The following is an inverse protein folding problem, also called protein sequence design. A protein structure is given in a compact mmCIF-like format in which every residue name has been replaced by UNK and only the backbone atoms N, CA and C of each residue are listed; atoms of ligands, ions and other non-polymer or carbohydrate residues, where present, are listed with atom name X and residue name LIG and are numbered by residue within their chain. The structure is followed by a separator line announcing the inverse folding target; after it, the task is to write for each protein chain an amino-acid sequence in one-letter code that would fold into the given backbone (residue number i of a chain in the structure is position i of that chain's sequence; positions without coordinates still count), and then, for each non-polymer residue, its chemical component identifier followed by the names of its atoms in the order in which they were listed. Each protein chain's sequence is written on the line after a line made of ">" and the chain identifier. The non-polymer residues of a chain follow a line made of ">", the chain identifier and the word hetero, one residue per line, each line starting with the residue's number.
data_IF_761786088554
#
_entry.id   IF_761786088554
#
_cell.length_a   1.000
_cell.length_b   1.000
_cell.length_c   1.000
_cell.angle_alpha   90.00
_cell.angle_beta   90.00
_cell.angle_gamma   90.00
#
_symmetry.space_group_name_H-M   'P 1'
#
loop_
_entity.id
_entity.type
_entity.pdbx_description
1 polymer ?
#
# COMPACT_ATOMS: atom_id res chain seq x y z
N UNK A 1 -14.19 -22.06 -8.81
CA UNK A 1 -14.15 -20.76 -9.85
C UNK A 1 -15.02 -19.65 -9.34
N UNK A 2 -16.50 -19.92 -8.98
CA UNK A 2 -16.92 -18.96 -8.84
C UNK A 2 -16.75 -18.20 -7.32
N UNK A 3 -16.32 -19.11 -6.24
CA UNK A 3 -15.95 -18.81 -4.85
C UNK A 3 -15.08 -17.61 -5.05
N UNK A 4 -14.15 -17.24 -5.84
CA UNK A 4 -12.98 -16.52 -6.01
C UNK A 4 -13.63 -15.07 -6.37
N UNK A 5 -14.23 -15.10 -7.34
CA UNK A 5 -15.37 -13.81 -7.41
C UNK A 5 -15.99 -12.95 -6.28
N UNK A 6 -16.00 -13.37 -5.25
CA UNK A 6 -17.57 -13.12 -4.14
C UNK A 6 -16.67 -12.50 -2.86
N UNK A 7 -15.37 -12.69 -3.09
CA UNK A 7 -13.81 -12.55 -2.34
C UNK A 7 -13.45 -11.18 -2.69
N UNK A 8 -13.35 -11.26 -4.20
CA UNK A 8 -13.02 -10.33 -4.31
C UNK A 8 -13.76 -8.70 -4.49
N UNK A 9 -14.67 -8.69 -3.91
CA UNK A 9 -16.06 -7.62 -4.23
C UNK A 9 -15.91 -7.22 -2.51
N UNK A 10 -15.14 -7.96 -1.25
CA UNK A 10 -15.56 -7.72 -0.41
C UNK A 10 -14.58 -6.58 0.53
N UNK A 11 -13.11 -6.20 -0.39
CA UNK A 11 -12.67 -5.08 0.26
C UNK A 11 -13.43 -3.32 -0.84
N UNK A 12 -14.34 -3.36 -1.86
CA UNK A 12 -14.59 -2.42 -2.63
C UNK A 12 -15.87 -2.68 -1.91
N UNK A 13 -16.73 -3.38 -1.29
CA UNK A 13 -17.82 -3.15 -0.39
C UNK A 13 -17.73 -2.72 0.91
N UNK A 14 -16.46 -3.25 1.43
CA UNK A 14 -15.72 -2.46 3.17
C UNK A 14 -15.66 -0.89 2.65
N UNK A 15 -14.72 -0.70 1.66
CA UNK A 15 -14.37 0.72 1.26
C UNK A 15 -16.14 1.75 1.11
N UNK A 16 -17.07 1.43 0.48
CA UNK A 16 -17.91 1.69 0.78
C UNK A 16 -18.79 2.26 1.96
N UNK A 17 -18.64 0.64 2.44
CA UNK A 17 -19.82 1.03 3.98
C UNK A 17 -18.35 1.92 4.80
N UNK A 18 -17.08 1.62 4.68
CA UNK A 18 -16.52 2.91 5.48
C UNK A 18 -16.58 4.17 5.42
N UNK A 19 -17.22 4.58 4.27
CA UNK A 19 -17.33 5.90 3.46
C UNK A 19 -18.67 6.07 4.27
N UNK A 20 -19.92 5.33 3.76
CA UNK A 20 -21.04 5.93 4.55
C UNK A 20 -21.31 5.39 5.83
N UNK A 21 -20.44 5.07 7.22
CA UNK A 21 -20.28 4.93 8.12
C UNK A 21 -19.80 6.39 8.34
N UNK A 22 -19.04 6.70 7.80
CA UNK A 22 -17.66 8.30 8.37
C UNK A 22 -18.57 9.54 8.07
N UNK A 23 -19.17 9.23 6.57
CA UNK A 23 -20.22 10.32 6.31
C UNK A 23 -21.54 11.10 7.48
N UNK A 24 -22.19 9.45 8.27
CA UNK A 24 -22.74 9.79 9.08
C UNK A 24 -22.54 10.00 10.14
N UNK A 25 -21.61 9.83 10.99
CA UNK A 25 -20.71 9.72 12.09
C UNK A 25 -20.13 11.07 12.41
N UNK A 26 -19.81 11.96 11.28
CA UNK A 26 -18.70 13.23 11.27
C UNK A 26 -17.81 13.43 12.47
N UNK A 27 -17.42 12.71 13.13
CA UNK A 27 -16.32 12.39 14.33
C UNK A 27 -15.13 12.91 13.72
N UNK A 28 -14.78 13.57 13.91
CA UNK A 28 -13.11 13.95 13.55
C UNK A 28 -11.95 13.12 13.83
N UNK A 29 -12.05 12.60 14.78
CA UNK A 29 -10.92 11.09 15.32
C UNK A 29 -11.16 10.19 14.13
N UNK A 30 -12.60 9.61 14.06
CA UNK A 30 -12.59 8.47 13.35
C UNK A 30 -12.61 8.86 11.63
N UNK A 31 -12.57 10.07 11.58
CA UNK A 31 -12.82 10.43 9.75
C UNK A 31 -10.58 10.53 10.14
N UNK A 32 -9.86 10.85 10.77
CA UNK A 32 -8.92 11.08 10.83
C UNK A 32 -8.20 9.73 10.68
N UNK A 33 -8.43 8.66 11.52
CA UNK A 33 -8.15 7.07 11.47
C UNK A 33 -8.52 6.63 10.20
N UNK A 34 -9.70 7.18 9.77
CA UNK A 34 -10.13 6.06 8.27
C UNK A 34 -9.02 7.14 7.06
N UNK A 35 -8.96 8.12 7.19
CA UNK A 35 -7.98 8.65 6.12
C UNK A 35 -6.41 8.18 6.19
N UNK A 36 -6.50 7.62 7.41
CA UNK A 36 -4.55 7.30 7.75
C UNK A 36 -4.68 5.58 7.29
N UNK A 37 -5.53 4.94 7.58
CA UNK A 37 -5.59 3.56 7.03
C UNK A 37 -5.85 4.15 5.59
N UNK A 38 -6.58 4.49 4.91
CA UNK A 38 -6.97 4.64 3.49
C UNK A 38 -5.59 4.69 2.82
N UNK A 39 -4.51 5.60 3.36
CA UNK A 39 -2.88 6.26 2.93
C UNK A 39 -1.92 4.82 2.63
N UNK A 40 -2.30 4.40 4.02
CA UNK A 40 -1.63 3.37 4.21
C UNK A 40 -1.90 1.92 3.59
N UNK A 41 -3.37 1.82 3.60
CA UNK A 41 -3.90 0.60 2.87
C UNK A 41 -3.62 0.76 0.73
N UNK A 42 -3.18 2.39 0.48
CA UNK A 42 -2.81 2.27 -0.87
C UNK A 42 -1.72 2.50 -1.18
N UNK A 43 -1.06 2.09 -0.26
CA UNK A 43 0.67 2.18 -0.08
C UNK A 43 0.94 0.86 0.57
N UNK A 44 0.36 -0.33 1.16
CA UNK A 44 0.03 -1.63 1.22
C UNK A 44 0.30 -2.07 0.17
N UNK A 45 -1.19 -1.95 -0.60
CA UNK A 45 -1.39 -2.34 -2.31
C UNK A 45 -0.35 -2.52 -3.07
N UNK A 46 0.23 -0.68 -3.21
CA UNK A 46 1.37 -0.52 -3.83
C UNK A 46 2.75 -1.40 -3.71
N UNK A 47 3.11 -1.41 -2.43
CA UNK A 47 3.76 -2.16 -1.97
C UNK A 47 3.93 -3.93 -2.75
N UNK A 48 2.76 -4.48 -2.26
CA UNK A 48 2.14 -5.67 -2.62
C UNK A 48 1.90 -6.25 -3.82
N UNK A 49 1.78 -5.28 -5.28
CA UNK A 49 2.17 -5.56 -6.61
C UNK A 49 3.60 -5.84 -6.61
N UNK A 50 4.30 -4.91 -6.34
CA UNK A 50 5.81 -5.20 -6.45
C UNK A 50 6.70 -6.17 -5.79
N UNK A 51 6.02 -6.67 -4.64
CA UNK A 51 6.80 -7.92 -3.89
C UNK A 51 6.15 -9.22 -4.47
N UNK A 52 5.06 -9.24 -5.49
CA UNK A 52 4.82 -10.51 -6.35
C UNK A 52 6.06 -10.68 -7.00
N UNK A 53 6.53 -9.53 -7.75
CA UNK A 53 7.79 -9.93 -9.13
C UNK A 53 8.94 -10.95 -7.69
N UNK A 54 9.05 -10.69 -7.02
CA UNK A 54 10.12 -11.37 -5.90
C UNK A 54 11.15 -10.06 -5.29
N UNK A 55 10.71 -8.99 -5.35
CA UNK A 55 11.50 -7.51 -5.43
C UNK A 55 11.07 -7.36 -4.01
N UNK A 56 11.74 -7.17 -2.98
CA UNK A 56 11.54 -6.43 -1.93
C UNK A 56 12.27 -5.07 -2.03
N UNK A 57 11.02 -3.98 -1.95
CA UNK A 57 11.20 -2.47 -1.52
C UNK A 57 11.52 -1.84 -0.14
N UNK A 58 12.46 -0.96 -0.21
CA UNK A 58 11.95 0.01 1.25
C UNK A 58 12.30 1.57 -0.11
N UNK A 59 11.71 1.58 -0.79
CA UNK A 59 11.97 2.68 -1.76
C UNK A 59 10.17 3.36 -1.72
N UNK A 60 9.00 2.71 -0.92
CA UNK A 60 7.95 3.94 -1.28
C UNK A 60 7.77 5.14 -0.87
N UNK A 61 8.72 5.42 0.26
CA UNK A 61 9.39 6.92 0.67
C UNK A 61 9.57 7.47 -0.12
N UNK A 62 10.52 7.01 -1.33
CA UNK A 62 10.66 7.98 -1.83
C UNK A 62 9.84 8.35 -2.93
N UNK A 63 9.03 7.28 -3.65
CA UNK A 63 7.94 7.97 -4.11
C UNK A 63 7.03 8.68 -3.46
N UNK A 64 6.45 8.19 -2.50
CA UNK A 64 5.19 9.32 -1.63
C UNK A 64 6.10 10.47 -1.18
N UNK A 65 7.37 10.74 -0.89
CA UNK A 65 7.71 12.61 -1.45
C UNK A 65 7.94 12.89 -2.19
N UNK A 66 8.69 12.19 -3.44
CA UNK A 66 8.25 12.97 -4.75
C UNK A 66 6.78 13.31 -5.16
N UNK A 67 5.87 12.12 -5.01
CA UNK A 67 4.31 12.69 -5.43
C UNK A 67 3.93 13.57 -4.17
N UNK A 68 4.54 13.73 -3.20
CA UNK A 68 3.76 14.71 -2.48
C UNK A 68 4.11 16.47 -2.95
N UNK A 69 5.44 16.65 -3.07
CA UNK A 69 6.35 17.51 -3.31
C UNK A 69 5.49 17.98 -4.64
N UNK A 70 5.66 17.09 -5.72
CA UNK A 70 5.35 17.27 -7.43
C UNK A 70 4.17 17.83 -7.33
N UNK A 71 2.81 17.64 -6.41
CA UNK A 71 1.36 18.20 -5.85
C UNK A 71 1.92 19.29 -5.51
N UNK A 72 2.61 19.68 -4.67
CA UNK A 72 2.14 21.05 -3.62
C UNK A 72 3.00 22.15 -4.96
N UNK A 73 4.14 21.41 -5.85
CA UNK A 73 4.89 22.86 -6.95
C UNK A 73 4.03 22.66 -7.96
N UNK A 74 2.79 21.81 -7.64
CA UNK A 74 1.73 22.07 -9.23
C UNK A 74 0.36 22.46 -8.78
N UNK A 75 0.66 23.01 -7.33
CA UNK A 75 -0.77 23.44 -6.67
C UNK A 75 -1.69 24.74 -7.64
N UNK A 76 -0.91 25.42 -8.16
CA UNK A 76 -1.70 26.44 -9.10
C UNK A 76 -2.82 25.79 -10.38
N UNK A 77 -2.28 24.45 -10.82
CA UNK A 77 -3.36 23.85 -11.82
C UNK A 77 -4.43 22.89 -10.86
N UNK A 78 -4.01 23.21 -9.33
CA UNK A 78 -5.41 22.12 -8.85
C UNK A 78 -5.09 20.85 -8.17
N UNK A 79 -5.51 20.36 -7.52
CA UNK A 79 -5.39 19.52 -6.12
C UNK A 79 -5.46 17.72 -7.55
N UNK A 80 -6.49 18.02 -8.48
CA UNK A 80 -6.56 16.48 -9.31
C UNK A 80 -5.49 16.79 -10.33
N UNK A 81 -5.18 18.36 -11.35
CA UNK A 81 -4.11 18.01 -12.05
C UNK A 81 -2.81 17.77 -11.60
N UNK A 82 -2.36 18.18 -10.04
CA UNK A 82 -0.90 18.05 -8.82
C UNK A 82 -0.82 16.32 -8.84
N UNK A 83 -2.63 15.73 -9.01
CA UNK A 83 -2.47 14.50 -8.13
C UNK A 83 -1.95 13.68 -9.56
N UNK A 84 -2.61 13.70 -10.64
CA UNK A 84 -1.75 13.38 -12.50
C UNK A 84 -0.58 13.31 -12.67
N UNK A 85 -0.15 14.67 -12.23
CA UNK A 85 1.41 15.38 -12.75
C UNK A 85 1.94 14.54 -11.73
N UNK A 86 1.64 13.78 -10.50
CA UNK A 86 2.37 13.47 -9.34
C UNK A 86 2.80 11.40 -9.65
N UNK A 87 1.20 10.69 -10.43
CA UNK A 87 1.58 9.90 -10.66
C UNK A 87 1.90 9.90 -11.87
N UNK A 88 2.29 10.76 -12.58
CA UNK A 88 3.27 11.00 -14.23
C UNK A 88 4.90 10.74 -13.62
N UNK A 89 4.96 11.94 -12.68
CA UNK A 89 6.64 11.88 -12.22
C UNK A 89 7.09 10.73 -11.84
N UNK A 90 6.36 10.15 -10.79
CA UNK A 90 6.58 8.48 -10.30
C UNK A 90 6.91 7.55 -11.23
N UNK A 91 5.97 8.05 -11.83
CA UNK A 91 5.51 6.25 -12.91
C UNK A 91 7.10 6.45 -13.79
N UNK A 92 7.49 8.11 -14.04
CA UNK A 92 8.29 7.55 -15.25
C UNK A 92 9.86 8.08 -14.27
N UNK A 93 9.91 8.34 -12.84
CA UNK A 93 11.27 8.10 -12.48
C UNK A 93 11.63 6.91 -11.87
N UNK A 94 9.89 5.91 -11.63
CA UNK A 94 9.92 4.33 -11.31
C UNK A 94 10.20 3.68 -12.38
N UNK A 95 10.44 3.96 -13.94
CA UNK A 95 10.42 3.56 -15.05
C UNK A 95 11.80 3.41 -15.16
N UNK A 96 12.66 5.08 -14.89
CA UNK A 96 14.51 5.07 -15.12
C UNK A 96 14.86 3.81 -14.07
N UNK A 97 14.42 4.52 -12.85
CA UNK A 97 15.09 3.56 -11.61
C UNK A 97 14.71 1.89 -11.83
N UNK A 98 13.67 1.72 -12.28
CA UNK A 98 13.75 0.20 -12.56
C UNK A 98 14.41 -0.39 -13.49
N UNK A 99 14.46 0.07 -14.48
CA UNK A 99 15.65 -0.30 -15.43
C UNK A 99 16.87 -0.22 -14.86
N UNK A 100 17.07 0.65 -14.23
CA UNK A 100 18.61 0.95 -13.56
C UNK A 100 18.81 -0.46 -12.13
N UNK A 101 17.50 -0.52 -11.52
CA UNK A 101 17.84 -1.41 -10.39
C UNK A 101 17.21 -2.56 -10.44
N UNK A 102 16.42 -3.02 -11.27
CA UNK A 102 15.58 -4.54 -11.32
C UNK A 102 16.94 -5.64 -11.86
N UNK A 103 17.90 -4.89 -12.28
CA UNK A 103 19.10 -5.97 -12.30
C UNK A 103 19.87 -6.62 -11.14
N UNK A 104 19.71 -5.83 -10.10
CA UNK A 104 20.41 -6.10 -8.81
C UNK A 104 20.03 -7.09 -8.11
N UNK A 105 20.45 -8.32 -7.78
CA UNK A 105 19.95 -9.16 -6.70
C UNK A 105 18.99 -8.32 -5.62
N UNK A 106 17.83 -9.15 -4.83
CA UNK A 106 17.12 -8.91 -3.86
C UNK A 106 17.72 -8.13 -3.40
N UNK A 107 18.99 -8.76 -2.01
CA UNK A 107 19.22 -7.86 -0.91
C UNK A 107 20.02 -6.85 -1.67
N UNK A 108 20.45 -6.02 -2.65
CA UNK A 108 21.02 -5.01 -3.64
C UNK A 108 19.98 -4.28 -3.64
N UNK A 109 18.92 -4.41 -4.42
CA UNK A 109 17.95 -3.69 -4.54
C UNK A 109 17.04 -3.04 -3.26
N UNK A 110 16.84 -3.94 -2.53
CA UNK A 110 16.67 -3.12 -1.31
C UNK A 110 17.41 -2.09 -1.25
N UNK A 111 18.48 -2.49 -0.60
CA UNK A 111 19.90 -1.27 0.10
C UNK A 111 19.50 0.27 -0.92
N UNK A 112 19.61 -0.22 -2.40
CA UNK A 112 19.50 1.17 -3.32
C UNK A 112 18.29 1.65 -2.96
N UNK A 113 16.89 0.95 -2.99
CA UNK A 113 15.52 1.53 -2.75
C UNK A 113 15.64 2.44 -1.74
N UNK A 114 16.60 1.93 -0.63
CA UNK A 114 16.92 3.10 0.62
C UNK A 114 17.17 4.39 0.55
N UNK A 115 18.43 3.89 0.10
CA UNK A 115 19.47 5.01 -0.80
C UNK A 115 18.86 6.10 -1.64
N UNK A 116 17.88 5.92 -2.23
CA UNK A 116 16.94 6.28 -3.08
C UNK A 116 16.20 7.34 -2.43
N UNK A 117 15.47 6.95 -1.55
CA UNK A 117 14.49 8.01 -0.54
C UNK A 117 15.25 8.94 0.35
N UNK A 118 17.17 8.48 0.39
CA UNK A 118 17.36 9.58 1.26
C UNK A 118 18.04 10.41 0.05
N UNK A 119 18.60 10.24 -1.00
CA UNK A 119 19.09 10.47 -1.82
C UNK A 119 17.89 11.82 -2.14
N UNK A 120 16.46 11.43 -2.79
CA UNK A 120 15.38 12.70 -2.97
C UNK A 120 14.92 13.40 -2.26
N UNK A 121 14.96 12.85 -0.95
CA UNK A 121 15.29 14.10 0.46
C UNK A 121 16.23 15.03 0.34
N UNK A 122 17.69 14.44 0.56
CA UNK A 122 19.15 15.84 -0.11
C UNK A 122 18.65 16.39 -1.33
N UNK A 123 18.21 16.05 -2.43
CA UNK A 123 17.64 16.53 -3.30
C UNK A 123 16.69 18.12 -3.07
N UNK A 124 15.43 17.55 -2.40
CA UNK A 124 14.39 18.36 -2.24
C UNK A 124 15.48 19.70 -1.54
N UNK A 125 16.17 19.28 -0.34
CA UNK A 125 16.96 20.43 0.30
C UNK A 125 17.56 20.92 -0.37
N UNK A 126 18.19 20.60 -1.12
CA UNK A 126 19.42 21.51 -2.25
C UNK A 126 18.94 22.73 -3.33
N UNK A 127 17.62 21.99 -3.57
CA UNK A 127 16.69 22.74 -4.32
C UNK A 127 15.65 23.76 -3.51
N UNK A 128 16.51 24.03 -2.21
CA UNK A 128 15.69 25.02 -1.39
C UNK A 128 14.81 25.85 -2.05
N UNK A 129 15.40 26.81 -2.81
CA UNK A 129 14.58 27.79 -3.57
C UNK A 129 12.94 27.59 -4.15
N UNK A 130 12.96 26.38 -4.60
CA UNK A 130 12.15 25.92 -5.25
C UNK A 130 10.91 25.20 -4.62
N UNK A 131 11.47 23.98 -3.51
CA UNK A 131 10.84 22.81 -2.49
C UNK A 131 10.64 23.27 -1.62
N UNK A 132 11.31 24.96 -1.18
CA UNK A 132 10.82 25.68 0.54
C UNK A 132 12.04 24.90 1.23
N UNK A 133 13.11 24.05 0.81
CA UNK A 133 14.21 23.54 1.76
C UNK A 133 13.50 22.63 3.04
N UNK A 134 14.43 22.97 4.18
CA UNK A 134 13.98 22.29 5.26
C UNK A 134 12.59 23.24 5.84
N UNK A 135 12.47 24.32 5.64
CA UNK A 135 11.12 24.95 5.98
C UNK A 135 10.02 24.25 5.75
N UNK A 136 9.98 23.57 4.54
CA UNK A 136 8.75 22.53 3.62
C UNK A 136 8.30 23.48 2.88
N UNK A 137 6.83 22.84 2.43
CA UNK A 137 5.84 23.97 1.49
C UNK A 137 4.46 23.27 1.84
N UNK A 138 3.55 24.53 1.83
CA UNK A 138 1.92 24.43 2.13
C UNK A 138 1.41 24.19 0.33
N UNK A 139 1.06 23.10 0.35
CA UNK A 139 0.20 22.76 -1.07
C UNK A 139 -0.96 22.94 -1.04
N UNK A 140 -1.92 23.51 -1.65
CA UNK A 140 -3.84 23.27 -2.01
C UNK A 140 -4.17 22.21 -1.08
N UNK A 141 -5.15 22.58 -0.37
CA UNK A 141 -6.12 21.36 0.11
C UNK A 141 -7.17 20.89 -0.61
N UNK A 142 -7.38 19.92 -0.75
CA UNK A 142 -8.00 18.74 -1.48
C UNK A 142 -9.42 19.88 -1.19
N UNK A 143 -9.92 19.56 -1.92
CA UNK A 143 -11.33 20.59 -2.11
C UNK A 143 -11.55 22.31 -1.42
N UNK A 144 -10.93 22.49 -1.18
CA UNK A 144 -10.84 24.05 -0.16
C UNK A 144 -10.35 23.03 0.94
N UNK A 145 -10.32 22.44 1.83
CA UNK A 145 -10.45 21.90 3.07
C UNK A 145 -11.95 21.24 3.18
N UNK A 146 -12.70 20.65 2.55
CA UNK A 146 -13.72 20.48 2.58
C UNK A 146 -13.65 18.71 3.32
N UNK A 147 -13.69 18.75 4.11
CA UNK A 147 -13.91 17.15 4.53
C UNK A 147 -14.78 15.44 3.91
N UNK A 148 -15.69 16.13 3.28
CA UNK A 148 -16.10 15.17 2.56
C UNK A 148 -16.11 14.83 1.44
N UNK A 149 -15.39 16.17 0.81
CA UNK A 149 -14.59 16.27 -0.90
C UNK A 149 -13.05 15.26 -0.29
N UNK A 150 -12.55 15.69 0.70
CA UNK A 150 -10.93 14.78 1.27
C UNK A 150 -11.24 13.12 1.27
N UNK A 151 -12.37 12.89 2.16
CA UNK A 151 -12.87 11.51 2.27
C UNK A 151 -12.89 10.47 0.81
N UNK A 152 -13.91 11.62 -0.08
CA UNK A 152 -14.59 10.85 -1.09
C UNK A 152 -13.35 10.48 -2.50
N UNK A 153 -12.36 11.56 -2.20
CA UNK A 153 -11.26 11.65 -3.23
C UNK A 153 -9.95 10.42 -2.95
N UNK A 154 -10.03 10.61 -1.51
CA UNK A 154 -9.03 9.20 -1.04
C UNK A 154 -9.30 7.80 -0.93
N UNK A 155 -11.27 8.07 -0.89
CA UNK A 155 -11.52 6.43 -0.95
C UNK A 155 -11.84 6.02 -2.84
N UNK A 156 -11.61 7.61 -3.75
CA UNK A 156 -11.34 7.14 -5.14
C UNK A 156 -10.12 6.04 -5.08
N UNK A 157 -9.18 7.20 -4.42
CA UNK A 157 -8.08 6.45 -4.55
C UNK A 157 -7.41 4.63 -3.82
N UNK A 158 -8.12 4.82 -2.70
CA UNK A 158 -8.43 3.51 -2.42
C UNK A 158 -8.57 2.26 -3.71
N UNK A 159 -9.77 2.51 -3.88
CA UNK A 159 -11.02 2.13 -5.18
C UNK A 159 -9.36 2.25 -6.14
N UNK A 160 -9.18 2.56 -6.97
CA UNK A 160 -7.92 2.69 -7.82
C UNK A 160 -7.16 1.47 -7.36
N UNK A 161 -6.35 1.97 -6.67
CA UNK A 161 -5.45 1.40 -5.86
C UNK A 161 -6.11 -0.65 -5.67
N UNK A 162 -6.94 -0.72 -5.31
CA UNK A 162 -7.52 -2.59 -5.51
C UNK A 162 -7.87 -2.67 -6.62
N UNK A 163 -8.26 -2.04 -7.49
CA UNK A 163 -8.33 -2.22 -9.08
C UNK A 163 -7.09 -2.28 -9.52
N UNK A 164 -5.97 -1.90 -9.53
CA UNK A 164 -4.84 -1.97 -9.89
C UNK A 164 -4.20 -3.29 -9.48
N UNK A 165 -4.59 -3.91 -7.80
CA UNK A 165 -3.87 -5.41 -7.45
C UNK A 165 -4.78 -6.20 -7.96
N UNK A 166 -5.94 -6.12 -8.60
CA UNK A 166 -6.72 -7.30 -8.94
C UNK A 166 -6.23 -7.36 -10.59
N UNK A 167 -5.86 -6.14 -10.89
CA UNK A 167 -5.28 -6.75 -12.61
C UNK A 167 -3.94 -7.51 -12.67
N UNK A 168 -2.87 -6.74 -11.23
CA UNK A 168 -2.10 -8.15 -11.36
C UNK A 168 -2.31 -8.98 -10.91
N UNK A 169 -3.75 -9.44 -10.20
CA UNK A 169 -4.15 -10.62 -9.59
C UNK A 169 -4.50 -11.78 -10.38
N UNK A 170 -5.21 -10.92 -12.05
CA UNK A 170 -5.73 -11.62 -12.59
C UNK A 170 -4.32 -13.09 -13.76
N UNK A 171 -5.74 -13.99 -14.20
CA UNK A 171 -5.15 -15.24 -14.93
C UNK A 171 -4.24 -14.94 -16.02
N UNK A 172 -3.96 -14.02 -16.24
CA UNK A 172 -2.76 -13.23 -17.23
C UNK A 172 -1.63 -12.76 -16.66
N UNK A 173 -1.91 -12.15 -15.52
CA UNK A 173 -0.46 -11.76 -14.82
C UNK A 173 0.15 -12.66 -14.04
N UNK A 174 -1.13 -13.30 -12.89
CA UNK A 174 -0.59 -14.13 -11.66
C UNK A 174 0.49 -15.19 -12.17
N UNK A 175 0.29 -16.04 -12.99
CA UNK A 175 1.42 -17.28 -13.41
C UNK A 175 2.54 -16.44 -13.32
N UNK A 176 2.55 -15.75 -14.45
CA UNK A 176 3.77 -15.13 -15.04
C UNK A 176 4.78 -14.29 -13.33
N UNK A 177 4.47 -13.35 -12.21
CA UNK A 177 4.71 -13.02 -11.75
C UNK A 177 5.41 -14.03 -10.16
N UNK A 178 4.45 -15.32 -9.93
CA UNK A 178 4.75 -16.42 -9.59
C UNK A 178 6.06 -17.22 -9.78
N UNK A 179 6.12 -17.77 -11.22
CA UNK A 179 7.47 -18.09 -12.14
C UNK A 179 8.29 -17.04 -12.13
N UNK A 180 8.35 -16.02 -11.94
CA UNK A 180 9.35 -14.93 -12.06
C UNK A 180 9.86 -14.76 -10.39
N UNK A 181 9.43 -15.17 -9.14
CA UNK A 181 9.64 -15.03 -8.14
C UNK A 181 10.19 -16.37 -7.97
N UNK A 182 9.28 -17.72 -8.05
CA UNK A 182 10.28 -18.91 -7.70
C UNK A 182 11.43 -19.59 -8.41
N UNK A 183 11.18 -19.45 -9.89
CA UNK A 183 12.00 -20.18 -10.31
C UNK A 183 12.38 -19.16 -12.10
N UNK A 184 12.95 -18.06 -11.61
CA UNK A 184 13.17 -17.19 -12.63
C UNK A 184 14.29 -17.89 -14.06
N UNK A 185 14.87 -18.57 -14.06
CA UNK A 185 15.74 -19.70 -14.97
C UNK A 185 14.56 -19.97 -16.03
N UNK A 186 13.57 -20.99 -15.51
CA UNK A 186 12.19 -21.63 -16.03
C UNK A 186 11.54 -19.89 -16.56
N UNK A 187 11.18 -19.45 -15.57
CA UNK A 187 10.48 -18.17 -16.48
C UNK A 187 11.10 -17.87 -17.88
N UNK A 188 12.09 -17.61 -18.19
CA UNK A 188 13.51 -17.00 -19.04
C UNK A 188 12.86 -18.12 -20.05
N UNK A 189 13.14 -19.67 -19.94
CA UNK A 189 12.91 -20.65 -20.85
C UNK A 189 11.16 -20.60 -21.34
N UNK A 190 10.37 -19.92 -20.54
CA UNK A 190 9.32 -20.28 -21.11
C UNK A 190 8.67 -18.67 -21.84
N UNK A 191 9.66 -17.99 -21.98
CA UNK A 191 9.43 -16.35 -22.78
C UNK A 191 8.89 -15.55 -22.59
N UNK A 192 8.86 -15.62 -20.96
CA UNK A 192 8.27 -14.47 -20.05
C UNK A 192 9.38 -13.53 -19.75
N UNK A 193 8.85 -12.10 -20.35
CA UNK A 193 10.16 -10.93 -19.97
C UNK A 193 9.69 -10.22 -19.15
N UNK A 194 10.86 -10.83 -18.04
CA UNK A 194 11.04 -10.49 -17.06
C UNK A 194 11.53 -9.55 -16.34
N UNK A 195 12.09 -9.18 -17.19
CA UNK A 195 12.82 -7.27 -16.85
C UNK A 195 11.11 -6.06 -17.04
N UNK A 196 10.23 -6.34 -17.99
CA UNK A 196 9.66 -5.74 -18.57
C UNK A 196 8.56 -5.93 -17.67
N UNK A 197 7.94 -7.33 -16.97
CA UNK A 197 6.98 -7.48 -15.61
C UNK A 197 7.42 -6.58 -14.66
N UNK A 198 8.95 -6.80 -14.41
CA UNK A 198 9.55 -6.13 -13.13
C UNK A 198 8.87 -4.67 -13.06
N UNK A 199 9.84 -4.27 -14.11
CA UNK A 199 9.46 -2.62 -14.66
C UNK A 199 8.40 -2.41 -14.14
N UNK A 200 7.25 -2.79 -15.11
CA UNK A 200 5.88 -2.88 -14.56
C UNK A 200 5.23 -2.66 -13.25
N UNK A 201 5.50 -3.85 -12.49
CA UNK A 201 5.62 -3.70 -11.31
C UNK A 201 5.93 -2.71 -10.53
N UNK A 202 6.99 -2.35 -11.09
CA UNK A 202 7.68 -1.31 -9.77
C UNK A 202 6.99 0.45 -10.81
N UNK A 203 6.75 0.58 -11.93
CA UNK A 203 5.91 1.83 -12.45
C UNK A 203 4.63 1.64 -11.46
N UNK A 204 3.75 0.84 -11.62
CA UNK A 204 2.79 0.87 -11.04
C UNK A 204 2.82 1.38 -9.46
N UNK A 205 3.60 0.29 -8.98
CA UNK A 205 3.41 0.48 -7.51
C UNK A 205 4.29 1.55 -6.71
N UNK A 206 5.25 2.49 -7.80
CA UNK A 206 5.93 4.01 -8.24
C UNK A 206 4.73 5.09 -7.94
N UNK A 207 4.08 4.86 -9.00
CA UNK A 207 2.55 5.35 -9.62
C UNK A 207 1.49 6.00 -8.08
N UNK A 208 1.32 4.86 -7.88
CA UNK A 208 0.46 4.72 -6.57
C UNK A 208 1.00 4.95 -5.22
N UNK A 209 2.13 4.95 -5.10
CA UNK A 209 2.96 5.65 -3.85
C UNK A 209 3.05 7.13 -4.13
N UNK A 210 3.33 7.60 -4.70
CA UNK A 210 3.10 9.18 -5.70
C UNK A 210 1.88 9.79 -4.85
N UNK A 211 0.44 8.87 -5.60
CA UNK A 211 -0.71 9.15 -5.44
C UNK A 211 -0.72 8.93 -4.31
N UNK A 212 -0.18 8.22 -2.79
CA UNK A 212 -0.90 8.03 -1.36
C UNK A 212 0.35 9.62 -1.16
N UNK A 213 1.26 10.00 -1.45
CA UNK A 213 1.89 10.97 -1.40
C UNK A 213 1.13 12.23 -1.28
N UNK A 214 0.73 12.73 -2.72
CA UNK A 214 0.52 13.95 -2.87
C UNK A 214 -1.15 13.92 -2.43
N UNK A 215 -1.97 13.08 -1.70
CA UNK A 215 -3.16 12.44 -1.33
C UNK A 215 -2.75 12.67 0.17
N UNK A 216 -1.43 12.41 0.81
CA UNK A 216 -1.25 12.93 1.89
C UNK A 216 -0.47 14.20 2.52
N UNK A 217 -0.12 15.31 1.44
CA UNK A 217 0.61 16.88 1.25
C UNK A 217 -0.91 17.41 1.25
N UNK A 218 -1.80 16.78 0.24
CA UNK A 218 -3.09 18.14 0.24
C UNK A 218 -4.67 17.73 1.48
N UNK A 219 -4.37 16.24 1.95
CA UNK A 219 -4.60 16.68 3.41
C UNK A 219 -4.37 17.23 4.28
N UNK A 220 -3.32 16.94 4.64
CA UNK A 220 -2.45 18.00 5.90
C UNK A 220 -2.10 19.56 5.89
N UNK A 221 -1.83 19.74 4.49
CA UNK A 221 -2.03 21.46 4.08
C UNK A 221 -0.33 22.02 4.48
N UNK A 222 0.32 21.14 5.03
CA UNK A 222 1.70 21.61 4.72
C UNK A 222 2.93 19.72 5.04
N UNK A 223 3.58 20.17 4.27
CA UNK A 223 5.17 19.05 4.56
C UNK A 223 6.35 19.60 4.55
N UNK A 224 7.04 18.77 5.14
CA UNK A 224 8.68 18.99 5.22
C UNK A 224 8.99 17.74 4.89
N UNK A 225 10.41 17.57 4.32
CA UNK A 225 11.38 16.39 3.77
C UNK A 225 11.25 15.86 4.97
N UNK A 226 11.79 15.94 5.85
CA UNK A 226 12.50 14.40 7.13
C UNK A 226 10.93 13.64 7.57
N UNK A 227 9.45 14.27 7.38
CA UNK A 227 8.43 13.63 7.46
C UNK A 227 7.66 12.83 5.93
N UNK A 228 7.49 13.43 5.08
CA UNK A 228 7.23 12.97 3.85
C UNK A 228 9.01 11.49 3.14
N UNK A 229 9.66 11.87 3.17
CA UNK A 229 10.75 10.96 3.16
C UNK A 229 10.82 10.45 4.06
N UNK A 230 10.06 9.99 5.64
CA UNK A 230 10.60 9.24 6.53
C UNK A 230 10.64 7.52 5.98
N UNK A 231 11.56 6.78 6.78
CA UNK A 231 11.94 5.10 6.68
C UNK A 231 10.56 4.72 7.10
N UNK A 232 9.36 5.43 7.58
CA UNK A 232 8.16 4.48 8.48
C UNK A 232 7.30 4.00 6.86
N UNK A 233 7.39 5.34 5.75
CA UNK A 233 6.69 5.11 4.78
C UNK A 233 6.84 3.87 3.94
N UNK A 234 8.24 3.36 4.60
CA UNK A 234 8.33 2.25 3.72
C UNK A 234 8.48 0.81 4.52
N UNK A 235 8.32 1.04 5.78
CA UNK A 235 8.00 -0.33 6.52
C UNK A 235 6.91 -0.05 7.14
N UNK A 236 6.19 0.59 7.58
CA UNK A 236 5.06 0.37 7.54
C UNK A 236 3.82 -0.27 6.67
N UNK A 237 4.25 -0.21 5.30
CA UNK A 237 3.18 -0.80 4.33
C UNK A 237 3.89 -2.29 4.08
N UNK A 238 5.15 -2.75 4.18
CA UNK A 238 5.81 -3.83 3.97
C UNK A 238 5.41 -4.65 5.08
N UNK A 239 5.19 -3.64 6.26
CA UNK A 239 4.52 -4.92 7.98
C UNK A 239 2.57 -4.95 6.94
N UNK A 240 2.14 -3.84 7.05
CA UNK A 240 0.65 -4.38 6.83
C UNK A 240 0.35 -5.44 5.63
N UNK A 241 1.46 -5.47 4.65
CA UNK A 241 1.26 -6.58 4.09
C UNK A 241 1.83 -7.69 4.39
N UNK A 242 2.59 -8.02 5.30
CA UNK A 242 2.98 -9.16 5.52
C UNK A 242 1.93 -9.72 6.76
N UNK A 243 1.55 -8.89 7.49
CA UNK A 243 0.37 -8.90 8.83
C UNK A 243 -1.03 -9.37 7.78
N UNK A 244 -1.37 -8.67 6.75
CA UNK A 244 -2.86 -9.34 6.20
C UNK A 244 -2.47 -10.04 5.54
N UNK A 245 -1.22 -10.45 4.62
CA UNK A 245 -1.26 -11.74 4.10
C UNK A 245 -0.62 -11.10 2.66
N UNK A 246 0.48 -11.77 1.69
CA UNK A 246 1.34 -11.20 0.33
C UNK A 246 -0.22 -12.55 -0.44
N UNK A 247 0.13 -11.78 -1.45
CA UNK A 247 -0.39 -12.40 -2.84
C UNK A 247 -1.73 -12.12 -2.94
N UNK A 248 -2.67 -11.32 -1.76
CA UNK A 248 -3.61 -11.08 -2.51
C UNK A 248 -4.60 -9.60 -2.31
N UNK A 249 -5.18 -9.19 -2.94
CA UNK A 249 -5.67 -7.90 -2.50
C UNK A 249 -6.33 -7.72 -0.77
N UNK A 250 -6.76 -8.64 -0.53
CA UNK A 250 -7.69 -8.73 0.81
C UNK A 250 -6.43 -8.27 2.10
N UNK A 251 -5.47 -9.15 1.73
CA UNK A 251 -4.69 -9.15 2.74
C UNK A 251 -3.88 -7.69 3.13
N UNK A 252 -3.06 -6.97 1.96
CA UNK A 252 -2.62 -5.82 2.82
C UNK A 252 -3.63 -4.82 2.80
N UNK A 253 -4.73 -4.29 2.42
CA UNK A 253 -5.79 -3.91 2.95
C UNK A 253 -6.45 -4.08 4.37
N UNK A 254 -6.31 -5.18 4.82
CA UNK A 254 -7.00 -5.30 5.94
C UNK A 254 -5.98 -4.86 7.08
N UNK A 255 -4.78 -5.72 6.59
CA UNK A 255 -3.84 -5.57 7.13
C UNK A 255 -3.54 -3.77 7.51
N UNK A 256 -3.55 -2.76 6.67
CA UNK A 256 -3.33 -1.89 6.60
C UNK A 256 -3.93 -1.30 7.95
N UNK A 257 -5.79 -1.70 7.55
CA UNK A 257 -6.36 -1.43 8.62
C UNK A 257 -6.28 -1.30 10.03
N UNK A 258 -5.77 -2.67 10.48
CA UNK A 258 -5.14 -3.80 11.32
C UNK A 258 -4.20 -2.70 12.09
N UNK A 259 -3.12 -2.20 11.23
CA UNK A 259 -2.05 -2.00 11.50
C UNK A 259 -2.34 -0.41 11.96
N UNK A 260 -3.34 0.50 10.94
CA UNK A 260 -3.74 1.65 11.47
C UNK A 260 -4.80 1.89 13.26
N UNK A 261 -5.03 0.70 13.15
CA UNK A 261 -6.57 0.25 14.60
C UNK A 261 -5.30 0.34 15.86
N UNK A 262 -4.42 -0.23 15.55
CA UNK A 262 -3.33 -0.96 16.45
C UNK A 262 -2.55 0.58 16.72
N UNK A 263 -1.98 1.12 15.48
CA UNK A 263 -1.44 2.35 15.76
C UNK A 263 -2.34 3.72 17.23
N UNK A 264 -3.43 3.77 16.45
CA UNK A 264 -4.33 4.50 17.46
C UNK A 264 -4.87 4.06 18.80
N UNK A 265 -4.98 2.69 19.24
CA UNK A 265 -5.01 2.19 20.63
C UNK A 265 -3.66 2.58 21.22
N UNK A 266 -2.19 2.06 20.51
CA UNK A 266 -1.27 2.30 21.79
C UNK A 266 -0.92 3.97 21.58
N UNK A 267 -1.12 4.40 20.83
CA UNK A 267 -0.89 6.18 21.19
C UNK A 267 -2.24 6.28 22.24
N UNK A 268 -3.32 6.15 22.10
CA UNK A 268 -4.46 6.07 23.41
C UNK A 268 -4.25 5.85 24.71
N UNK A 269 -3.47 4.57 24.97
CA UNK A 269 -3.13 3.82 25.78
C UNK A 269 -1.76 4.71 26.85
N UNK A 270 -1.18 4.84 25.72
CA UNK A 270 0.35 5.00 25.94
C UNK A 270 1.19 6.51 26.09
N UNK A 271 0.29 7.10 24.83
CA UNK A 271 0.54 8.41 24.94
C UNK A 271 2.29 8.54 24.74
N UNK A 272 2.45 9.78 24.42
CA UNK A 272 3.97 10.43 23.98
C UNK A 272 4.85 9.96 23.20
N UNK A 273 6.25 9.47 23.44
CA UNK A 273 6.81 8.98 22.34
C UNK A 273 6.63 7.49 22.42
N UNK A 274 6.55 6.89 23.21
CA UNK A 274 6.64 5.37 24.02
C UNK A 274 5.87 4.80 23.39
N UNK A 275 4.72 5.17 22.85
CA UNK A 275 3.62 4.22 21.88
C UNK A 275 4.65 3.68 20.65
N UNK A 276 5.68 4.35 20.10
CA UNK A 276 5.84 3.66 18.84
C UNK A 276 6.83 2.19 19.31
N UNK A 277 7.13 2.15 20.78
CA UNK A 277 8.12 1.17 21.11
C UNK A 277 6.97 0.30 21.38
N UNK A 278 5.90 0.63 21.74
CA UNK A 278 4.87 -0.58 21.94
C UNK A 278 4.20 -1.30 20.63
N UNK A 279 3.69 -0.23 19.59
CA UNK A 279 3.76 -0.40 18.46
C UNK A 279 4.71 -1.32 17.51
N UNK A 280 6.27 -0.97 17.81
CA UNK A 280 7.07 -1.90 16.99
C UNK A 280 7.13 -3.35 17.62
N UNK A 281 6.72 -3.50 18.88
CA UNK A 281 7.07 -4.70 19.56
C UNK A 281 6.20 -5.88 19.25
N UNK A 282 4.67 -4.77 18.85
CA UNK A 282 3.45 -5.76 18.48
C UNK A 282 3.68 -6.06 16.98
N UNK A 283 3.91 -5.27 16.55
CA UNK A 283 4.04 -5.54 15.03
C UNK A 283 5.27 -7.05 15.02
N UNK A 284 6.33 -6.57 15.90
CA UNK A 284 7.31 -7.81 15.25
C UNK A 284 6.47 -9.22 15.88
N UNK A 285 5.64 -9.09 17.13
CA UNK A 285 4.96 -10.12 17.97
C UNK A 285 4.28 -10.90 16.61
N UNK A 286 3.29 -9.69 15.87
CA UNK A 286 2.13 -10.21 15.09
C UNK A 286 2.74 -10.83 13.84
N UNK A 287 3.97 -10.35 13.56
CA UNK A 287 4.45 -10.92 12.52
C UNK A 287 5.05 -12.31 12.09
N UNK A 288 5.84 -12.34 13.93
CA UNK A 288 6.23 -13.95 13.99
C UNK A 288 5.68 -15.01 14.47
N UNK A 289 4.23 -14.15 14.95
CA UNK A 289 3.21 -15.47 15.16
C UNK A 289 2.39 -15.74 14.12
N UNK A 290 1.91 -14.67 13.96
CA UNK A 290 1.30 -15.04 12.00
C UNK A 290 2.00 -15.19 10.62
N UNK A 291 2.84 -16.34 10.59
CA UNK A 291 3.80 -16.22 9.36
C UNK A 291 2.81 -16.00 7.73
N UNK A 292 1.89 -16.62 7.83
CA UNK A 292 0.72 -16.45 6.63
C UNK A 292 0.00 -15.45 7.07
N UNK A 293 0.19 -14.49 7.38
CA UNK A 293 -0.93 -13.34 7.78
C UNK A 293 -1.99 -13.15 8.29
N UNK A 294 -3.13 -12.77 8.22
CA UNK A 294 -4.44 -12.61 8.94
C UNK A 294 -5.46 -13.49 7.80
N UNK A 295 -5.13 -13.28 6.15
CA UNK A 295 -5.67 -14.31 5.21
C UNK A 295 -5.58 -15.27 5.25
N UNK A 296 -4.21 -16.01 6.12
CA UNK A 296 -3.72 -17.25 5.90
C UNK A 296 -4.85 -17.96 6.84
N UNK A 297 -5.00 -16.72 8.22
CA UNK A 297 -6.03 -17.56 9.40
C UNK A 297 -7.22 -17.83 8.73
N UNK A 298 -7.83 -17.07 7.95
CA UNK A 298 -9.39 -16.79 7.50
C UNK A 298 -9.50 -17.94 6.13
N UNK A 299 -8.61 -18.24 5.68
CA UNK A 299 -8.49 -19.47 5.04
C UNK A 299 -8.27 -20.33 5.56
N UNK A 300 -7.57 -20.66 6.64
CA UNK A 300 -7.55 -22.00 7.74
C UNK A 300 -9.16 -22.38 8.50
N UNK A 301 -8.95 -21.06 8.85
CA UNK A 301 -10.63 -21.26 9.67
C UNK A 301 -11.87 -21.62 8.73
N UNK A 302 -11.76 -21.20 7.36
CA UNK A 302 -13.03 -21.73 6.13
C UNK A 302 -12.86 -23.20 5.96
N UNK A 303 -11.18 -23.58 5.97
CA UNK A 303 -11.11 -24.84 5.33
C UNK A 303 -11.45 -25.63 6.42
N UNK A 304 -11.15 -25.23 8.00
CA UNK A 304 -12.12 -25.87 8.99
C UNK A 304 -13.34 -26.24 9.20
N UNK A 305 -13.82 -25.18 8.88
CA UNK A 305 -15.33 -24.88 8.89
C UNK A 305 -16.28 -25.72 7.45
N UNK A 306 -15.51 -26.07 6.72
CA UNK A 306 -16.45 -26.46 5.16
C UNK A 306 -15.77 -27.80 5.45
N UNK A 307 -15.22 -28.48 6.05
CA UNK A 307 -14.42 -29.88 6.29
C UNK A 307 -15.45 -30.17 7.29
N UNK A 308 -15.71 -29.63 8.67
CA UNK A 308 -16.85 -30.17 9.50
C UNK A 308 -18.53 -29.92 8.44
N UNK A 309 -18.79 -29.28 7.86
CA UNK A 309 -19.84 -29.64 6.65
C UNK A 309 -20.04 -30.71 6.39
N UNK A 310 -18.58 -31.05 5.30
CA UNK A 310 -18.72 -32.15 4.71
C UNK A 310 -19.06 -33.57 5.62
N UNK A 311 -18.19 -33.78 6.40
CA UNK A 311 -17.95 -34.92 7.81
C UNK A 311 -19.48 -34.86 8.21
N UNK A 312 -20.00 -33.80 8.51
CA UNK A 312 -22.34 -34.44 8.97
C UNK A 312 -22.71 -34.56 8.20
N UNK A 313 -22.45 -34.45 6.49
CA UNK A 313 -23.25 -34.84 5.53
C UNK A 313 -22.78 -36.44 5.35
N UNK A 314 -21.50 -36.67 4.88
CA UNK A 314 -21.45 -37.88 5.03
C UNK A 314 -21.57 -38.88 6.19
N UNK A 315 -21.80 -38.83 7.25
CA UNK A 315 -21.89 -39.60 8.82
C UNK A 315 -23.74 -39.63 8.82
N UNK A 316 -24.40 -38.54 7.53
CA UNK A 316 -25.64 -38.41 8.07
C UNK A 316 -26.39 -39.69 6.26
N UNK A 317 -25.60 -39.60 5.77
CA UNK A 317 -25.78 -40.57 4.45
C UNK A 317 -25.57 -42.13 4.65
N UNK A 318 -24.58 -42.22 5.84
CA UNK A 318 -24.29 -44.01 6.05
C UNK A 318 -25.26 -44.00 7.61
N UNK A 319 -25.95 -43.53 7.54
CA UNK A 319 -27.31 -43.96 8.44
C UNK A 319 -28.71 -44.05 7.85
N UNK A 320 -28.63 -43.90 6.82
CA UNK A 320 -30.07 -43.91 5.48
C UNK A 320 -29.83 -45.12 5.10
N UNK A 321 -28.80 -45.63 4.92
CA UNK A 321 -28.44 -47.71 4.33
C UNK A 321 -28.38 -48.10 5.37
#
# INVERSE_FOLDING_TARGET
>A
MIANRSIGALPYLLTLCTATVLLISRDPYWIQLALGASLLAILALSWDILSRTGQVSLGQAAFFGIGAYTSALSGDLGWIAGWLIAAAVCGVTALLLGLLTLRLRQVYFTIATIALSLSFKVLILVFGDFTGGASGIAPPMIGDGNPDVQMGAVLALVLLSIFASDIFLSDRYRPAFFMIRTKPSLAAVSGIPIVRMKVLAFMVSGMLAGLAGAAYAGLYGYIVPDDVFALSWSIMPLAATILGGMDSTIGPFFGAIALKVLEGLARNYVGGVGYQIVYGAVMIFCIAVLPKGLAGLLATVRNAISQRRRGTTAGAMERVL
#
